data_IF_090307107931
#
_entry.id   IF_090307107931
#
_cell.length_a   1.000
_cell.length_b   1.000
_cell.length_c   1.000
_cell.angle_alpha   90.00
_cell.angle_beta   90.00
_cell.angle_gamma   90.00
#
_symmetry.space_group_name_H-M   'P 1'
#
loop_
_entity.id
_entity.type
_entity.pdbx_description
1 polymer ?
#
# COMPACT_ATOMS: atom_id res chain seq x y z
N UNK A 1 2.89 14.46 7.77
CA UNK A 1 2.05 13.70 6.91
C UNK A 1 1.27 14.56 5.94
N UNK A 2 1.30 13.93 4.82
CA UNK A 2 0.47 14.39 3.84
C UNK A 2 -0.80 13.73 3.60
N UNK A 3 -2.20 14.66 3.05
CA UNK A 3 -3.49 13.51 2.98
C UNK A 3 -3.38 13.64 1.34
N UNK A 4 -3.88 12.47 0.68
CA UNK A 4 -4.41 12.23 -0.20
C UNK A 4 -5.74 12.08 -1.06
N UNK A 5 -6.08 12.87 -1.51
CA UNK A 5 -7.16 12.76 -2.52
C UNK A 5 -7.44 11.46 -3.08
N UNK A 6 -8.32 10.67 -2.84
CA UNK A 6 -9.01 9.82 -3.89
C UNK A 6 -9.28 10.42 -5.62
N UNK A 7 -8.36 9.80 -6.36
CA UNK A 7 -9.36 10.83 -8.08
C UNK A 7 -9.44 9.12 -8.69
N UNK A 8 -9.31 9.16 -9.76
CA UNK A 8 -10.15 8.37 -10.94
C UNK A 8 -9.39 7.30 -10.99
N UNK A 9 -8.05 7.61 -11.21
CA UNK A 9 -7.01 6.49 -11.31
C UNK A 9 -7.01 5.91 -10.66
N UNK A 10 -6.81 6.55 -8.65
CA UNK A 10 -6.97 5.51 -7.84
C UNK A 10 -8.01 4.44 -7.58
N UNK A 11 -9.60 5.01 -7.98
CA UNK A 11 -10.55 4.49 -7.95
C UNK A 11 -10.22 2.88 -9.16
N UNK A 12 -9.71 3.28 -10.33
CA UNK A 12 -10.14 2.37 -11.82
C UNK A 12 -8.22 1.20 -10.89
N UNK A 13 -7.71 2.10 -10.27
CA UNK A 13 -6.46 0.26 -10.01
C UNK A 13 -6.70 -0.06 -8.97
N UNK A 14 -8.21 0.54 -7.87
CA UNK A 14 -8.51 -0.41 -6.93
C UNK A 14 -9.05 -1.31 -7.38
N UNK A 15 -10.21 -0.97 -8.20
CA UNK A 15 -10.87 -2.13 -8.77
C UNK A 15 -10.42 -3.36 -9.30
N UNK A 16 -9.43 -2.88 -10.59
CA UNK A 16 -8.39 -3.67 -10.78
C UNK A 16 -7.60 -4.83 -9.89
N UNK A 17 -7.16 -4.03 -8.82
CA UNK A 17 -6.13 -4.58 -7.41
C UNK A 17 -7.37 -6.11 -6.83
N UNK A 18 -8.69 -5.51 -6.70
CA UNK A 18 -10.31 -6.26 -5.95
C UNK A 18 -10.10 -7.44 -7.21
N UNK A 19 -10.02 -7.34 -8.59
CA UNK A 19 -9.92 -8.45 -9.35
C UNK A 19 -9.26 -9.45 -9.37
N UNK A 20 -8.33 -8.85 -9.75
CA UNK A 20 -6.80 -9.66 -9.79
C UNK A 20 -6.02 -10.56 -8.58
N UNK A 21 -6.06 -9.88 -7.41
CA UNK A 21 -5.48 -9.99 -6.41
C UNK A 21 -6.25 -10.54 -5.30
N UNK A 22 -7.79 -10.32 -5.30
CA UNK A 22 -8.83 -9.82 -4.40
C UNK A 22 -8.54 -9.92 -3.07
N UNK A 23 -7.82 -8.67 -3.14
CA UNK A 23 -7.89 -7.56 -2.08
C UNK A 23 -9.43 -6.79 -1.69
N UNK A 24 -9.28 -6.68 -0.30
CA UNK A 24 -10.57 -5.77 0.42
C UNK A 24 -10.39 -4.13 -0.38
N UNK A 25 -11.96 -4.30 -0.37
CA UNK A 25 -11.53 -2.28 -0.81
C UNK A 25 -10.48 -1.55 -0.31
N UNK A 26 -10.52 -2.05 1.05
CA UNK A 26 -10.04 -0.70 1.98
C UNK A 26 -7.94 -1.04 1.41
N UNK A 27 -8.00 -2.29 1.32
CA UNK A 27 -6.40 -2.79 0.90
C UNK A 27 -6.29 -2.26 -0.60
N UNK A 28 -7.29 -2.30 -1.51
CA UNK A 28 -7.16 -2.10 -2.85
C UNK A 28 -6.88 -0.11 -3.04
N UNK A 29 -7.85 0.09 -2.28
CA UNK A 29 -7.52 1.70 -2.08
C UNK A 29 -6.12 2.30 -1.18
N UNK A 30 -5.73 1.37 -0.30
CA UNK A 30 -4.60 1.83 -0.26
C UNK A 30 -3.84 1.65 -0.84
N UNK A 31 -3.60 0.28 -1.38
CA UNK A 31 -2.43 0.09 -2.25
C UNK A 31 -2.32 0.71 -3.92
N UNK A 32 -3.91 1.35 -4.29
CA UNK A 32 -3.80 1.86 -5.33
C UNK A 32 -3.15 3.53 -5.17
N UNK A 33 -3.30 3.90 -3.76
CA UNK A 33 -2.72 4.82 -3.70
C UNK A 33 -1.42 5.12 -3.26
N UNK A 34 -0.76 4.06 -2.76
CA UNK A 34 0.85 3.70 -2.37
C UNK A 34 1.30 3.54 -4.09
N UNK A 35 0.45 2.64 -4.99
CA UNK A 35 1.09 2.74 -6.43
C UNK A 35 1.74 3.87 -6.87
N UNK A 36 0.53 4.77 -7.07
CA UNK A 36 0.39 6.33 -7.33
C UNK A 36 1.33 7.47 -6.62
N UNK A 37 2.34 6.83 -5.89
CA UNK A 37 3.40 7.29 -4.95
C UNK A 37 4.07 6.99 -5.00
N UNK A 38 4.89 6.62 -4.01
CA UNK A 38 6.34 6.13 -4.16
C UNK A 38 6.09 4.14 -3.94
N UNK A 39 5.04 3.72 -3.96
CA UNK A 39 4.91 2.13 -3.97
C UNK A 39 5.73 1.53 -2.54
N UNK A 40 5.10 2.07 -1.77
CA UNK A 40 5.53 1.47 -0.34
C UNK A 40 3.99 1.46 0.80
N UNK A 41 4.10 0.45 1.42
CA UNK A 41 3.31 0.93 2.30
C UNK A 41 3.85 0.10 3.49
N UNK A 42 3.36 0.85 4.30
CA UNK A 42 4.07 1.00 5.86
C UNK A 42 2.78 -0.03 6.95
N UNK A 43 2.75 -1.07 6.47
CA UNK A 43 1.79 -1.86 7.83
C UNK A 43 2.38 -3.49 7.99
N UNK A 44 1.18 -4.03 9.31
CA UNK A 44 1.54 -5.33 9.63
C UNK A 44 0.94 -6.54 8.64
N UNK A 45 0.21 -6.21 8.33
CA UNK A 45 -0.82 -7.25 7.28
C UNK A 45 -0.05 -7.71 5.67
N UNK A 46 0.30 -8.52 5.39
CA UNK A 46 1.02 -9.43 4.84
C UNK A 46 0.49 -9.92 3.93
N UNK A 47 -0.99 -9.27 3.34
CA UNK A 47 -1.58 -9.31 2.23
C UNK A 47 -0.85 -8.79 1.33
N UNK A 48 -0.15 -7.44 1.33
CA UNK A 48 0.93 -6.47 0.09
C UNK A 48 1.93 -7.50 0.08
N UNK A 49 2.01 -8.18 0.33
CA UNK A 49 3.60 -8.95 0.30
C UNK A 49 3.18 -9.58 -1.13
N UNK A 50 2.04 -10.03 -1.37
CA UNK A 50 1.81 -10.28 -3.07
C UNK A 50 1.41 -9.44 -4.18
N UNK A 51 1.52 -8.35 -3.90
CA UNK A 51 1.74 -7.31 -4.75
C UNK A 51 2.80 -6.66 -5.48
N UNK A 52 3.00 -7.43 -6.95
CA UNK A 52 3.83 -7.09 -7.72
C UNK A 52 4.18 -5.56 -7.98
N UNK A 53 5.36 -5.20 -7.62
CA UNK A 53 5.97 -3.19 -7.59
C UNK A 53 5.94 -2.67 -6.09
N UNK A 54 4.71 -3.56 -5.66
CA UNK A 54 4.79 -2.51 -4.21
C UNK A 54 5.32 -3.17 -3.06
N UNK A 55 6.29 -2.66 -2.21
CA UNK A 55 7.19 -2.76 -1.22
C UNK A 55 6.32 -2.65 0.28
N UNK A 56 6.15 -3.71 0.85
CA UNK A 56 5.39 -3.73 2.31
C UNK A 56 6.94 -3.42 3.37
N UNK A 57 6.72 -2.47 4.16
CA UNK A 57 7.42 -2.42 5.32
C UNK A 57 7.15 -2.57 6.40
N UNK A 58 7.79 -3.41 6.83
CA UNK A 58 7.21 -4.18 8.62
C UNK A 58 7.85 -2.59 9.36
N UNK A 59 6.60 -2.71 9.98
CA UNK A 59 6.90 -1.46 11.09
C UNK A 59 7.89 -1.47 12.26
N UNK A 60 7.61 -2.83 12.66
CA UNK A 60 8.58 -3.61 13.65
C UNK A 60 10.12 -3.23 13.16
N UNK A 61 9.88 -3.78 11.89
CA UNK A 61 11.49 -3.91 11.81
C UNK A 61 12.02 -2.16 11.09
N UNK A 62 10.66 -1.11 10.67
CA UNK A 62 11.13 -0.03 10.73
C UNK A 62 11.55 0.67 11.74
N UNK A 63 11.01 0.40 12.91
CA UNK A 63 10.75 1.12 14.44
C UNK A 63 12.77 0.85 14.86
N UNK A 64 12.74 -0.17 14.39
CA UNK A 64 14.32 -0.93 15.08
C UNK A 64 15.49 0.11 14.22
N UNK A 65 14.96 0.46 12.66
CA UNK A 65 16.24 1.24 12.32
C UNK A 65 16.46 2.62 12.69
N UNK A 66 15.29 3.52 12.77
CA UNK A 66 14.91 4.98 13.50
C UNK A 66 15.95 4.82 14.93
N UNK A 67 15.96 3.42 15.88
CA UNK A 67 16.66 3.56 16.92
C UNK A 67 18.18 4.14 17.17
N UNK A 68 18.65 4.15 15.71
CA UNK A 68 19.66 3.96 15.38
C UNK A 68 20.52 5.98 14.64
N UNK A 69 19.70 6.30 14.53
CA UNK A 69 19.75 7.37 13.76
C UNK A 69 19.36 8.53 14.60
#
# INVERSE_FOLDING_TARGET
>A
MEWIPIDSNICLVATLLMSEYGLSPFDAYHSATAIARDKKILSTEHVYDRLKGVERIDPIRFSKGLEFL
#
